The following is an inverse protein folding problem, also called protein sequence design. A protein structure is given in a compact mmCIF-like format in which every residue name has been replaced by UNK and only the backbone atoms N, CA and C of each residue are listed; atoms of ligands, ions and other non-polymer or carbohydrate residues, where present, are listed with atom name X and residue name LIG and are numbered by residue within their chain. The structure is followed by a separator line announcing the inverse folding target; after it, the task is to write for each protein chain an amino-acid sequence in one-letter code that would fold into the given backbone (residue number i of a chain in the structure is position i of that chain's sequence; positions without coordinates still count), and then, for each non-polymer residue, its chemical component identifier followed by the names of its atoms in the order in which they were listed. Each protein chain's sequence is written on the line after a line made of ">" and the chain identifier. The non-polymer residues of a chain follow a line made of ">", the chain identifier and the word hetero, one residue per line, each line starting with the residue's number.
data_IF_193203125822
#
_entry.id   IF_193203125822
#
_cell.length_a   1.000
_cell.length_b   1.000
_cell.length_c   1.000
_cell.angle_alpha   90.00
_cell.angle_beta   90.00
_cell.angle_gamma   90.00
#
_symmetry.space_group_name_H-M   'P 1'
#
loop_
_entity.id
_entity.type
_entity.pdbx_description
1 polymer ?
#
# COMPACT_ATOMS: atom_id res chain seq x y z
N UNK A 1 -0.65 -17.07 -4.73
CA UNK A 1 -0.93 -16.47 -5.41
C UNK A 1 -0.77 -15.39 -5.43
N UNK A 2 -1.19 -14.93 -5.08
CA UNK A 2 -1.14 -14.24 -5.65
C UNK A 2 -2.28 -13.20 -5.38
N UNK A 3 -1.43 -12.03 -5.21
CA UNK A 3 -1.95 -11.02 -4.74
C UNK A 3 -2.30 -9.85 -6.00
N UNK A 4 -3.37 -10.42 -6.08
CA UNK A 4 -4.07 -9.76 -7.52
C UNK A 4 -4.85 -8.53 -6.70
N UNK A 5 -3.99 -7.54 -6.56
CA UNK A 5 -4.57 -6.04 -6.17
C UNK A 5 -4.80 -5.05 -7.30
N UNK A 6 -6.11 -4.66 -6.72
CA UNK A 6 -6.72 -3.88 -8.12
C UNK A 6 -6.91 -2.50 -7.30
N UNK A 7 -7.51 -1.61 -7.90
CA UNK A 7 -8.25 -0.39 -7.52
C UNK A 7 -9.01 -0.58 -6.64
N UNK A 8 -9.18 0.14 -5.73
CA UNK A 8 -10.60 -0.27 -4.74
C UNK A 8 -10.81 -1.31 -3.89
N UNK A 9 -9.11 -1.85 -4.17
CA UNK A 9 -9.09 -3.14 -2.73
C UNK A 9 -8.71 -2.23 -1.46
N UNK A 10 -9.03 -3.32 -0.53
CA UNK A 10 -8.26 -2.22 1.04
C UNK A 10 -6.89 -3.61 0.88
N UNK A 11 -5.89 -2.98 1.30
CA UNK A 11 -4.90 -3.47 1.35
C UNK A 11 -4.69 -3.29 3.00
N UNK A 12 -3.44 -3.85 3.32
CA UNK A 12 -2.66 -3.19 4.79
C UNK A 12 -0.94 -3.90 4.30
N UNK A 13 -0.14 -3.19 5.10
CA UNK A 13 1.41 -3.70 4.62
C UNK A 13 1.48 -4.37 5.72
N UNK A 14 2.15 -5.78 5.17
CA UNK A 14 2.86 -7.05 5.55
C UNK A 14 4.19 -6.24 6.66
N UNK A 15 3.42 -7.43 7.73
CA UNK A 15 4.01 -7.33 9.19
C UNK A 15 5.17 -7.41 8.99
N UNK A 16 6.31 -8.05 8.43
CA UNK A 16 7.69 -8.10 8.59
C UNK A 16 7.68 -7.08 7.95
N UNK A 17 7.37 -5.79 6.72
CA UNK A 17 7.87 -4.40 6.60
C UNK A 17 7.80 -3.84 7.25
N UNK A 18 6.96 -3.95 8.58
CA UNK A 18 7.27 -2.96 9.64
C UNK A 18 7.80 -3.17 10.70
N UNK A 19 7.87 -4.43 10.67
CA UNK A 19 8.87 -5.39 11.86
C UNK A 19 10.68 -5.04 11.96
N UNK A 20 10.92 -5.07 10.64
CA UNK A 20 12.21 -5.07 9.69
C UNK A 20 12.68 -3.51 9.83
N UNK A 21 11.51 -2.67 9.89
CA UNK A 21 12.23 -1.40 9.55
C UNK A 21 12.27 -0.61 8.35
N UNK A 22 11.47 -1.51 7.31
CA UNK A 22 12.22 -1.18 6.20
C UNK A 22 10.52 0.40 5.68
N UNK A 23 9.43 -0.22 6.03
CA UNK A 23 8.32 0.85 5.97
C UNK A 23 8.66 1.67 7.13
N UNK A 24 8.27 2.74 7.60
CA UNK A 24 8.50 3.52 8.77
C UNK A 24 7.14 4.33 8.86
N UNK A 25 6.29 4.70 10.34
CA UNK A 25 5.32 5.59 9.94
C UNK A 25 3.98 5.42 9.60
N UNK A 26 4.05 4.08 9.73
CA UNK A 26 2.65 3.01 9.51
C UNK A 26 2.39 2.25 10.30
N UNK A 27 1.71 1.17 10.91
CA UNK A 27 1.25 0.59 11.69
C UNK A 27 0.54 -0.83 10.83
N UNK A 28 0.92 -2.30 11.43
CA UNK A 28 -0.10 -3.28 11.08
C UNK A 28 -1.49 -3.34 10.99
N UNK A 29 -1.91 -1.83 11.62
CA UNK A 29 -3.47 -2.18 12.04
C UNK A 29 -3.89 -1.02 10.62
N UNK A 30 -3.38 -0.53 10.05
CA UNK A 30 -3.31 0.58 9.26
C UNK A 30 -4.60 -0.28 7.87
N UNK A 31 -5.34 0.44 7.28
CA UNK A 31 -5.83 0.10 6.15
C UNK A 31 -6.31 1.03 5.20
N UNK A 32 -5.35 0.44 3.94
CA UNK A 32 -5.31 1.45 2.43
C UNK A 32 -6.36 1.34 1.71
N UNK A 33 -7.08 2.43 1.49
CA UNK A 33 -8.05 1.91 -0.22
C UNK A 33 -6.74 2.14 -1.54
N UNK A 34 -6.19 0.97 -2.62
CA UNK A 34 -5.90 1.35 -3.29
C UNK A 34 -6.71 2.19 -4.83
N UNK A 35 -5.88 3.18 -4.85
CA UNK A 35 -5.92 4.39 -5.61
C UNK A 35 -5.70 4.40 -6.89
N UNK A 36 -4.71 3.73 -7.17
CA UNK A 36 -3.87 4.04 -8.51
C UNK A 36 -2.45 2.94 -8.72
N UNK A 37 -1.88 2.60 -9.33
CA UNK A 37 -0.94 2.20 -9.83
C UNK A 37 -0.03 3.16 -10.68
N UNK A 38 1.24 3.10 -10.59
CA UNK A 38 2.26 4.14 -11.23
C UNK A 38 2.58 3.26 -12.86
N UNK A 39 2.30 3.81 -13.97
CA UNK A 39 2.86 3.33 -14.70
C UNK A 39 3.91 3.17 -15.91
N UNK A 40 5.41 4.26 -15.15
CA UNK A 40 6.16 4.02 -15.43
C UNK A 40 6.58 3.05 -15.21
N UNK A 41 7.68 2.29 -15.64
CA UNK A 41 8.28 1.04 -15.63
C UNK A 41 9.49 1.11 -14.86
N UNK A 42 9.39 1.42 -13.73
CA UNK A 42 10.16 1.03 -13.06
C UNK A 42 9.80 -0.50 -12.16
N UNK A 43 10.73 -1.40 -11.76
CA UNK A 43 10.10 -2.48 -11.49
C UNK A 43 9.64 -2.54 -10.02
N UNK A 44 9.46 -1.42 -9.48
CA UNK A 44 8.86 -0.96 -7.92
C UNK A 44 7.32 -0.97 -8.16
N UNK A 45 6.89 -0.86 -9.17
CA UNK A 45 5.85 -0.26 -9.37
C UNK A 45 5.03 0.39 -8.26
N UNK A 46 5.49 1.68 -7.53
CA UNK A 46 4.67 2.50 -6.59
C UNK A 46 3.34 1.82 -6.60
N UNK A 47 2.53 1.75 -5.26
CA UNK A 47 1.10 2.29 -5.48
C UNK A 47 0.78 3.33 -4.95
N UNK A 48 -0.38 3.79 -5.30
CA UNK A 48 -1.16 4.90 -4.45
C UNK A 48 -2.23 4.31 -4.18
N UNK A 49 -2.52 4.80 -2.57
CA UNK A 49 -3.17 4.34 -1.60
C UNK A 49 -3.62 5.48 -0.75
N UNK A 50 -4.70 5.24 -0.59
CA UNK A 50 -5.52 6.54 0.96
C UNK A 50 -5.69 5.68 1.98
N UNK A 51 -5.29 6.15 3.41
CA UNK A 51 -5.60 5.55 4.60
C UNK A 51 -7.19 6.01 4.83
N UNK A 52 -7.35 4.49 4.92
CA UNK A 52 -8.94 4.78 5.13
C UNK A 52 -9.48 5.66 6.38
N UNK A 53 -10.85 6.02 5.78
CA UNK A 53 -11.15 7.28 6.83
C UNK A 53 -10.17 8.22 6.96
N UNK A 54 -8.70 8.39 6.11
CA UNK A 54 -7.99 9.93 5.70
C UNK A 54 -9.14 10.69 5.10
N UNK A 55 -9.56 12.24 5.47
CA UNK A 55 -9.70 13.36 4.48
C UNK A 55 -8.20 13.91 3.83
N UNK A 56 -7.39 13.42 4.11
CA UNK A 56 -6.44 13.71 3.20
C UNK A 56 -6.79 13.49 1.78
N UNK A 57 -6.67 14.80 0.63
CA UNK A 57 -6.23 14.38 -0.75
C UNK A 57 -5.47 13.92 -1.15
N UNK A 58 -4.24 14.00 -0.55
CA UNK A 58 -2.77 13.43 -1.10
C UNK A 58 -2.80 11.99 -0.74
N UNK A 59 -2.51 11.32 -1.97
CA UNK A 59 -2.08 9.65 -1.59
C UNK A 59 -0.91 9.81 -1.66
N UNK A 60 -0.79 8.43 -0.97
CA UNK A 60 0.59 7.97 -0.01
C UNK A 60 0.86 7.03 -1.47
N UNK A 61 1.98 6.97 -1.60
CA UNK A 61 2.91 6.19 -2.92
C UNK A 61 3.96 4.77 -2.00
N UNK A 62 3.33 3.56 -1.89
CA UNK A 62 3.67 2.61 -1.16
C UNK A 62 4.37 0.92 -2.69
N UNK A 63 5.73 0.92 -2.26
CA UNK A 63 5.93 -0.35 -2.94
C UNK A 63 4.51 -1.69 -3.09
N UNK A 64 4.74 -2.12 -3.95
CA UNK A 64 3.41 -3.27 -4.24
C UNK A 64 3.91 -4.50 -3.35
N UNK A 65 5.15 -4.45 -3.04
CA UNK A 65 5.40 -5.89 -2.54
C UNK A 65 5.71 -5.67 -0.97
N UNK A 66 4.78 -4.35 -0.73
CA UNK A 66 5.08 -4.43 0.79
C UNK A 66 3.75 -4.46 1.05
N UNK A 67 2.55 -4.41 0.36
CA UNK A 67 1.38 -4.95 0.64
C UNK A 67 0.85 -5.69 0.15
N UNK A 68 -0.59 -6.46 0.64
CA UNK A 68 -1.70 -7.60 0.91
C UNK A 68 -2.64 -7.24 1.08
N UNK A 69 -3.70 -8.10 0.78
CA UNK A 69 -5.27 -7.41 0.59
C UNK A 69 -5.17 -7.89 2.26
N UNK A 70 -5.95 -6.98 2.89
CA UNK A 70 -6.24 -6.89 4.07
C UNK A 70 -7.72 -7.88 4.41
#
# INVERSE_FOLDING_TARGET
>A
MNNDIKIGDIVKIKSLSITSGFIEGYSEEDRFEVMGFETYGTWNKPVYVRLVGDTNPVNDQLPLYVLELA
#
